data_IF_018575112610
#
_entry.id   IF_018575112610
#
_cell.length_a   1.000
_cell.length_b   1.000
_cell.length_c   1.000
_cell.angle_alpha   90.00
_cell.angle_beta   90.00
_cell.angle_gamma   90.00
#
_symmetry.space_group_name_H-M   'P 1'
#
loop_
_entity.id
_entity.type
_entity.pdbx_description
1 polymer ?
#
# COMPACT_ATOMS: atom_id res chain seq x y z
N UNK A 1 -3.31 8.90 4.50
CA UNK A 1 -1.27 9.59 4.02
C UNK A 1 -1.65 10.71 4.22
N UNK A 2 -0.92 11.18 5.11
CA UNK A 2 -0.86 12.76 5.40
C UNK A 2 0.38 13.31 5.42
N UNK A 3 0.94 14.56 4.82
CA UNK A 3 2.03 15.50 4.18
C UNK A 3 2.47 15.32 5.78
N UNK A 4 2.85 16.56 5.70
CA UNK A 4 4.10 17.33 6.95
C UNK A 4 4.23 18.45 6.90
N UNK A 5 3.26 19.22 7.79
CA UNK A 5 3.73 20.80 7.88
C UNK A 5 4.99 21.33 7.48
N UNK A 6 5.94 20.72 8.26
CA UNK A 6 7.54 20.64 7.77
C UNK A 6 8.28 20.61 7.00
N UNK A 7 8.05 19.32 5.89
CA UNK A 7 8.59 18.86 5.04
C UNK A 7 7.19 18.69 4.03
N UNK A 8 6.70 19.20 2.88
CA UNK A 8 6.23 18.80 2.30
C UNK A 8 5.78 18.22 1.20
N UNK A 9 6.77 16.97 1.44
CA UNK A 9 6.73 15.98 0.67
C UNK A 9 7.10 14.79 1.53
N UNK A 10 7.11 14.92 2.90
CA UNK A 10 7.24 13.65 3.75
C UNK A 10 5.84 13.48 4.30
N UNK A 11 5.54 12.21 4.24
CA UNK A 11 4.46 11.52 5.06
C UNK A 11 4.47 11.50 6.28
N UNK A 12 3.97 11.05 7.14
CA UNK A 12 3.80 11.52 8.63
C UNK A 12 3.04 10.04 9.15
N UNK A 13 3.75 9.64 10.20
CA UNK A 13 3.21 8.31 10.81
C UNK A 13 2.70 8.09 12.10
N UNK A 14 1.10 8.50 12.23
CA UNK A 14 1.11 8.67 13.86
C UNK A 14 0.92 7.94 14.96
N UNK A 15 0.95 6.42 14.45
CA UNK A 15 0.85 5.44 15.21
C UNK A 15 1.73 4.04 14.63
N UNK A 16 1.82 3.29 15.22
CA UNK A 16 2.54 2.26 14.69
C UNK A 16 1.87 0.74 14.27
N UNK A 17 2.47 0.44 13.13
CA UNK A 17 1.94 -0.64 12.33
C UNK A 17 1.85 -0.73 10.63
N UNK A 18 1.62 0.85 10.08
CA UNK A 18 1.14 1.47 9.09
C UNK A 18 2.69 1.48 8.05
N UNK A 19 3.45 1.77 8.66
CA UNK A 19 5.31 2.28 8.16
C UNK A 19 5.28 0.93 6.73
N UNK A 20 4.85 -0.24 6.91
CA UNK A 20 4.97 -0.79 5.56
C UNK A 20 4.87 -0.91 4.71
N UNK A 21 3.70 0.31 4.61
CA UNK A 21 2.79 0.93 3.54
C UNK A 21 3.39 2.37 3.14
N UNK A 22 3.57 2.63 4.39
CA UNK A 22 3.99 4.53 4.32
C UNK A 22 5.58 4.31 3.53
N UNK A 23 6.09 3.52 3.93
CA UNK A 23 7.75 4.14 3.69
C UNK A 23 8.17 3.72 2.52
N UNK A 24 7.36 2.86 1.61
CA UNK A 24 7.07 2.61 0.40
C UNK A 24 6.80 3.43 -0.69
N UNK A 25 5.09 3.97 -0.15
CA UNK A 25 5.16 5.20 -0.28
C UNK A 25 6.02 6.52 -0.66
N UNK A 26 6.24 6.80 0.57
CA UNK A 26 7.38 7.25 0.29
C UNK A 26 8.18 7.78 -0.20
N UNK A 27 8.96 6.35 -0.26
CA UNK A 27 10.01 6.34 -1.25
C UNK A 27 9.92 6.48 -2.42
N UNK A 28 8.84 6.28 -2.74
CA UNK A 28 8.09 6.57 -4.55
C UNK A 28 8.40 8.02 -4.42
N UNK A 29 7.06 9.15 -3.71
CA UNK A 29 7.21 9.98 -3.59
C UNK A 29 8.24 11.27 -3.76
N UNK A 30 9.06 10.40 -2.90
CA UNK A 30 10.75 11.37 -3.44
C UNK A 30 11.42 10.93 -4.48
N UNK A 31 11.22 9.70 -5.09
CA UNK A 31 11.70 9.75 -6.50
C UNK A 31 11.12 10.54 -7.61
N UNK A 32 9.99 10.83 -7.48
CA UNK A 32 9.19 11.68 -8.30
C UNK A 32 9.36 13.32 -8.18
N UNK A 33 9.65 13.62 -6.96
CA UNK A 33 9.93 15.21 -6.41
C UNK A 33 10.85 16.09 -7.25
N UNK A 34 11.78 15.09 -8.37
CA UNK A 34 12.82 15.81 -8.65
C UNK A 34 12.85 17.33 -9.15
N UNK A 35 11.69 17.59 -9.33
CA UNK A 35 11.79 18.88 -10.38
C UNK A 35 11.01 20.40 -9.78
N UNK A 36 10.08 19.91 -8.80
CA UNK A 36 9.09 20.96 -8.01
C UNK A 36 9.21 21.24 -6.65
N UNK A 37 9.18 22.50 -5.93
CA UNK A 37 9.18 23.03 -4.90
C UNK A 37 7.61 22.97 -4.42
N UNK A 38 7.21 21.69 -3.96
CA UNK A 38 5.96 21.35 -3.45
C UNK A 38 5.22 21.80 -2.34
N UNK A 39 4.97 23.63 -2.85
CA UNK A 39 4.46 24.47 -1.89
C UNK A 39 2.71 24.95 -1.50
N UNK A 40 2.11 23.78 -2.35
CA UNK A 40 0.43 24.13 -2.69
C UNK A 40 -0.09 22.74 -2.29
N UNK A 41 -1.09 22.65 -1.62
CA UNK A 41 -1.68 21.62 -1.34
C UNK A 41 -2.66 20.82 -2.64
N UNK A 42 -2.45 21.40 -3.37
CA UNK A 42 -2.86 20.40 -4.78
C UNK A 42 -1.80 19.92 -5.13
N UNK A 43 -0.35 20.43 -5.32
CA UNK A 43 0.91 19.49 -5.92
C UNK A 43 1.06 18.63 -4.89
N UNK A 44 0.61 18.73 -3.79
CA UNK A 44 1.00 17.55 -2.71
C UNK A 44 0.05 16.14 -2.71
N UNK A 45 -1.35 16.66 -3.50
CA UNK A 45 -2.84 16.16 -4.02
C UNK A 45 -1.97 15.25 -5.64
N UNK A 46 -1.09 15.87 -6.59
CA UNK A 46 -0.67 15.50 -7.75
C UNK A 46 0.12 14.51 -7.03
N UNK A 47 1.09 14.88 -6.74
CA UNK A 47 1.98 13.90 -6.09
C UNK A 47 2.15 12.63 -5.63
N UNK A 48 0.60 12.56 -4.49
CA UNK A 48 0.04 11.40 -3.78
C UNK A 48 -0.45 10.43 -4.80
N UNK A 49 -1.17 11.14 -5.69
CA UNK A 49 -2.23 10.29 -6.52
C UNK A 49 -1.86 9.52 -7.63
N UNK A 50 -0.25 10.29 -8.26
CA UNK A 50 0.24 9.97 -8.96
C UNK A 50 1.09 8.79 -8.71
N UNK A 51 1.88 9.09 -7.32
CA UNK A 51 2.16 8.10 -6.84
C UNK A 51 1.41 6.65 -6.62
N UNK A 52 0.35 6.82 -5.84
CA UNK A 52 -0.67 5.75 -5.70
C UNK A 52 -0.49 4.90 -6.86
N UNK A 53 -1.56 5.79 -7.98
CA UNK A 53 -1.25 5.15 -9.84
C UNK A 53 -0.16 4.06 -10.23
N UNK A 54 1.01 4.83 -9.88
CA UNK A 54 2.51 3.89 -10.57
C UNK A 54 2.38 2.78 -9.93
N UNK A 55 2.18 2.93 -8.43
CA UNK A 55 2.36 1.91 -7.64
C UNK A 55 1.14 0.51 -7.93
N UNK A 56 -0.04 1.23 -7.76
CA UNK A 56 -1.07 0.09 -8.66
C UNK A 56 -0.58 -0.46 -10.05
N UNK A 57 0.18 0.64 -11.04
CA UNK A 57 0.56 0.12 -12.24
C UNK A 57 1.25 -1.21 -12.22
N UNK A 58 2.57 -0.96 -11.08
CA UNK A 58 3.42 -2.07 -10.99
C UNK A 58 3.06 -3.07 -10.35
N UNK A 59 2.24 -3.24 -9.50
CA UNK A 59 1.16 -4.47 -9.20
C UNK A 59 0.36 -5.21 -10.38
N UNK A 60 -0.09 -4.23 -11.14
CA UNK A 60 -1.07 -5.06 -12.04
C UNK A 60 -0.04 -5.94 -12.90
N UNK A 61 -0.42 -7.33 -13.04
CA UNK A 61 0.35 -8.02 -13.71
C UNK A 61 0.06 -8.25 -15.21
N UNK A 62 1.34 -8.59 -15.69
CA UNK A 62 0.55 -8.88 -17.30
C UNK A 62 -0.46 -9.09 -17.98
N UNK A 63 -0.66 -10.47 -17.16
CA UNK A 63 -2.14 -10.78 -17.15
C UNK A 63 -3.39 -10.74 -16.64
N UNK A 64 -3.13 -9.70 -15.65
CA UNK A 64 -4.42 -8.74 -15.19
C UNK A 64 -4.64 -7.98 -15.85
N UNK A 65 -6.41 -8.09 -16.11
CA UNK A 65 -7.12 -7.06 -17.24
C UNK A 65 -7.67 -5.40 -16.38
N UNK A 66 -7.86 -5.71 -15.28
CA UNK A 66 -7.92 -4.65 -14.62
C UNK A 66 -7.45 -4.42 -13.37
N UNK A 67 -7.32 -2.99 -12.85
CA UNK A 67 -6.99 -2.50 -11.73
C UNK A 67 -8.01 -2.17 -10.51
N UNK A 68 -7.82 -2.44 -9.30
CA UNK A 68 -9.04 -2.64 -8.20
C UNK A 68 -8.70 -1.64 -7.20
N UNK A 69 -10.13 -1.14 -6.78
CA UNK A 69 -9.57 0.08 -5.63
C UNK A 69 -10.91 -0.23 -4.47
N UNK A 70 -10.28 -0.69 -3.55
CA UNK A 70 -10.91 -0.87 -2.49
C UNK A 70 -11.61 0.18 -1.70
N UNK A 71 -13.11 0.45 -2.10
CA UNK A 71 -13.37 1.48 -0.62
C UNK A 71 -14.74 1.13 0.33
N UNK A 72 -15.05 2.48 1.30
CA UNK A 72 -16.18 2.10 2.07
C UNK A 72 -17.06 2.89 1.26
N UNK A 73 -18.41 1.52 1.88
CA UNK A 73 -19.56 1.90 1.73
C UNK A 73 -19.76 2.82 2.63
N UNK A 74 -19.94 3.91 2.69
CA UNK A 74 -21.49 4.40 3.25
C UNK A 74 -22.70 4.50 3.50
N UNK A 75 -22.98 3.47 4.68
CA UNK A 75 -24.28 2.88 4.94
C UNK A 75 -24.88 4.50 4.97
N UNK A 76 -25.81 4.26 4.32
CA UNK A 76 -26.84 5.43 4.40
C UNK A 76 -27.44 5.21 5.71
N UNK A 77 -27.42 6.26 6.97
CA UNK A 77 -28.30 6.54 7.85
C UNK A 77 -29.21 7.32 7.11
N UNK A 78 -30.12 6.51 7.13
CA UNK A 78 -31.71 7.09 6.74
C UNK A 78 -31.51 8.26 7.81
N UNK A 79 -31.40 9.28 7.86
CA UNK A 79 -32.22 10.73 8.57
C UNK A 79 -33.52 10.72 8.30
N UNK A 80 -34.16 9.93 8.43
CA UNK A 80 -35.62 10.41 8.61
C UNK A 80 -36.33 10.50 9.88
N UNK A 81 -36.12 11.98 10.89
CA UNK A 81 -36.97 12.41 11.78
C UNK A 81 -37.98 11.30 12.82
N UNK A 82 -37.48 11.57 14.09
CA UNK A 82 -38.12 11.54 15.23
C UNK A 82 -39.47 11.36 15.46
N UNK A 83 -39.39 10.04 16.31
CA UNK A 83 -40.56 10.23 17.17
C UNK A 83 -40.00 9.63 18.41
N UNK A 84 -40.62 9.83 19.45
CA UNK A 84 -39.54 9.94 20.80
C UNK A 84 -40.69 8.57 21.05
N UNK A 85 -39.61 7.82 21.85
CA UNK A 85 -40.53 6.73 22.87
C UNK A 85 -38.94 5.98 24.23
N UNK A 86 -39.33 6.44 25.01
CA UNK A 86 -38.43 6.12 26.02
C UNK A 86 -38.29 4.85 26.37
N UNK A 87 -37.09 4.47 27.19
CA UNK A 87 -36.48 3.47 27.54
C UNK A 87 -35.60 2.24 27.27
N UNK A 88 -34.18 1.49 28.06
CA UNK A 88 -33.27 2.33 28.46
C UNK A 88 -32.03 1.49 27.65
N UNK A 89 -30.74 1.77 28.08
CA UNK A 89 -29.81 1.63 27.24
C UNK A 89 -29.32 -0.15 27.29
N UNK A 90 -29.25 -0.86 25.86
CA UNK A 90 -28.48 -1.53 25.95
C UNK A 90 -27.09 -1.09 25.01
N UNK A 91 -26.11 -1.19 25.82
CA UNK A 91 -24.62 -0.72 24.88
C UNK A 91 -24.90 -2.07 23.63
N UNK A 92 -25.19 -1.58 22.96
CA UNK A 92 -24.88 -2.08 21.33
C UNK A 92 -23.59 -2.04 21.18
N UNK A 93 -22.42 -3.32 21.05
CA UNK A 93 -21.19 -2.79 20.43
C UNK A 93 -22.18 -2.45 18.73
N UNK A 94 -21.61 -1.32 18.23
CA UNK A 94 -21.89 -1.78 16.69
C UNK A 94 -20.76 -2.41 16.23
N UNK A 95 -20.66 -3.88 15.86
CA UNK A 95 -19.93 -4.31 14.90
C UNK A 95 -20.37 -3.70 13.49
N UNK A 96 -18.68 -3.18 13.43
CA UNK A 96 -18.72 -2.67 11.99
C UNK A 96 -18.69 -3.78 11.20
N UNK A 97 -19.96 -3.44 10.32
CA UNK A 97 -19.91 -4.38 9.12
C UNK A 97 -19.03 -4.68 7.76
N UNK A 98 -18.54 -5.61 7.44
CA UNK A 98 -17.12 -5.67 6.73
C UNK A 98 -16.75 -4.66 5.29
N UNK A 99 -16.55 -3.94 5.35
CA UNK A 99 -15.86 -3.56 4.05
C UNK A 99 -15.89 -4.38 2.57
N UNK A 100 -16.97 -4.02 1.68
CA UNK A 100 -17.28 -4.46 0.51
C UNK A 100 -17.36 -3.71 -1.10
N UNK A 101 -16.92 -2.47 -1.47
CA UNK A 101 -16.67 -2.19 -2.86
C UNK A 101 -15.49 -2.72 -3.19
N UNK A 102 -15.17 -3.39 -3.77
CA UNK A 102 -13.97 -3.64 -5.13
C UNK A 102 -14.76 -2.49 -6.40
N UNK A 103 -14.13 -1.58 -7.07
CA UNK A 103 -14.24 -0.67 -8.07
C UNK A 103 -13.23 -1.30 -9.13
N UNK A 104 -13.62 -2.17 -10.01
CA UNK A 104 -12.70 -2.37 -11.71
C UNK A 104 -12.56 -1.42 -12.46
N UNK A 105 -11.28 -1.40 -13.02
CA UNK A 105 -10.69 -0.18 -13.84
C UNK A 105 -10.00 -0.61 -15.05
N UNK A 106 -10.32 -0.88 -16.25
CA UNK A 106 -9.57 -1.49 -17.24
C UNK A 106 -8.52 -0.49 -17.88
N UNK A 107 -8.42 0.39 -17.64
CA UNK A 107 -7.38 1.48 -17.96
C UNK A 107 -7.08 2.22 -17.26
N UNK A 108 -5.50 2.42 -17.17
CA UNK A 108 -4.79 3.53 -16.47
C UNK A 108 -5.62 5.06 -16.20
N UNK A 109 -5.83 5.47 -17.28
CA UNK A 109 -5.94 6.95 -17.42
C UNK A 109 -7.58 6.61 -16.36
N UNK A 110 -8.63 5.51 -16.45
CA UNK A 110 -9.92 5.53 -15.72
C UNK A 110 -9.35 5.57 -14.19
N UNK A 111 -8.27 4.62 -13.97
CA UNK A 111 -7.44 4.31 -12.66
C UNK A 111 -7.25 5.61 -12.28
N UNK A 112 -6.68 6.20 -12.88
CA UNK A 112 -5.97 7.96 -12.52
C UNK A 112 -6.69 8.77 -12.20
N UNK A 113 -7.60 8.94 -13.36
CA UNK A 113 -8.96 9.82 -12.58
C UNK A 113 -9.80 9.08 -11.21
N UNK A 114 -10.34 8.07 -10.70
CA UNK A 114 -10.93 7.51 -9.89
C UNK A 114 -9.88 7.87 -8.52
N UNK A 115 -8.70 7.12 -8.49
CA UNK A 115 -7.27 7.48 -7.28
C UNK A 115 -7.29 8.92 -7.05
N UNK A 116 -7.98 9.98 -7.99
CA UNK A 116 -7.56 11.44 -7.78
C UNK A 116 -9.22 12.17 -7.43
N UNK A 117 -10.02 11.31 -7.81
CA UNK A 117 -11.37 11.38 -7.16
C UNK A 117 -11.66 11.07 -5.73
N UNK A 118 -10.74 10.08 -5.63
CA UNK A 118 -11.00 9.67 -4.13
C UNK A 118 -9.85 9.92 -2.77
N UNK A 119 -8.90 11.14 -3.39
CA UNK A 119 -8.27 11.90 -2.78
C UNK A 119 -8.19 11.94 -1.56
N UNK A 120 -9.93 12.09 -0.64
CA UNK A 120 -10.81 12.58 0.37
C UNK A 120 -10.42 11.28 1.11
N UNK A 121 -10.64 10.19 1.03
CA UNK A 121 -10.58 8.61 1.32
C UNK A 121 -9.17 8.20 1.65
N UNK A 122 -8.08 8.62 0.88
CA UNK A 122 -6.46 8.63 0.84
C UNK A 122 -5.93 8.89 2.08
N UNK A 123 -6.68 10.48 2.52
CA UNK A 123 -6.23 11.01 3.38
C UNK A 123 -6.86 11.24 4.58
N UNK A 124 -8.08 10.15 4.85
CA UNK A 124 -8.45 9.70 6.02
C UNK A 124 -7.90 8.63 6.49
N UNK A 125 -9.00 8.67 7.95
CA UNK A 125 -8.85 7.55 8.67
C UNK A 125 -8.97 5.83 7.89
N UNK A 126 -8.01 5.69 7.98
CA UNK A 126 -8.28 3.86 6.70
C UNK A 126 -7.38 3.98 5.66
N UNK A 127 -7.34 4.97 5.39
CA UNK A 127 -6.59 5.67 3.75
C UNK A 127 -5.77 4.57 3.03
N UNK A 128 -4.59 3.92 4.13
CA UNK A 128 -3.60 3.80 4.18
C UNK A 128 -4.17 2.05 3.93
N UNK A 129 -5.13 1.54 4.62
CA UNK A 129 -5.55 0.23 4.31
C UNK A 129 -6.03 0.07 3.50
N UNK A 130 -6.83 0.79 3.13
CA UNK A 130 -7.56 1.13 1.53
C UNK A 130 -6.58 1.39 0.28
N UNK A 131 -5.43 1.31 0.44
CA UNK A 131 -4.70 1.75 -0.27
C UNK A 131 -4.10 0.03 -0.34
N UNK A 132 -3.82 -0.41 0.68
CA UNK A 132 -2.85 -1.70 0.77
C UNK A 132 -3.84 -3.12 -0.25
N UNK A 133 -5.32 -3.12 0.37
CA UNK A 133 -6.32 -3.41 -0.34
C UNK A 133 -6.42 -3.55 -1.67
N UNK A 134 -6.54 -1.96 -2.05
CA UNK A 134 -6.21 -1.90 -3.47
C UNK A 134 -4.99 -2.81 -4.27
N UNK A 135 -3.86 -2.31 -3.93
CA UNK A 135 -2.72 -3.07 -4.28
C UNK A 135 -2.76 -4.71 -4.25
N UNK A 136 -3.56 -5.30 -3.17
CA UNK A 136 -3.62 -6.98 -2.78
C UNK A 136 -4.74 -7.22 -3.90
N UNK A 137 -5.84 -6.32 -4.17
CA UNK A 137 -7.06 -6.52 -5.13
C UNK A 137 -5.75 -6.20 -6.69
N UNK A 138 -5.15 -5.58 -7.01
CA UNK A 138 -5.01 -5.54 -7.85
C UNK A 138 -3.83 -6.41 -8.91
N UNK A 139 -3.33 -6.61 -7.61
CA UNK A 139 -2.21 -7.90 -8.06
C UNK A 139 -2.80 -9.26 -8.60
N UNK A 140 -3.70 -9.61 -7.32
CA UNK A 140 -4.61 -10.70 -6.73
C UNK A 140 -3.76 -11.62 -5.81
N UNK A 141 -4.62 -12.00 -5.23
CA UNK A 141 -4.44 -12.76 -3.76
C UNK A 141 -3.29 -14.50 -4.83
N UNK A 142 -4.05 -15.10 -5.77
CA UNK A 142 -3.42 -16.34 -5.84
C UNK A 142 -1.66 -15.85 -6.72
N UNK A 143 -1.78 -14.89 -7.08
CA UNK A 143 -0.68 -14.51 -7.57
C UNK A 143 0.58 -14.36 -6.57
N UNK A 144 0.37 -13.04 -6.06
CA UNK A 144 1.13 -13.16 -4.57
C UNK A 144 1.20 -14.32 -4.15
N UNK A 145 0.57 -15.31 -3.85
CA UNK A 145 0.77 -16.41 -2.73
C UNK A 145 1.42 -17.38 -4.08
N UNK A 146 1.44 -17.54 -5.24
CA UNK A 146 2.88 -17.75 -6.06
C UNK A 146 4.21 -17.06 -6.19
N UNK A 147 4.09 -16.44 -5.63
CA UNK A 147 5.27 -15.27 -5.68
C UNK A 147 6.05 -15.63 -4.35
N UNK A 148 5.23 -15.36 -2.80
CA UNK A 148 5.37 -15.77 -1.75
C UNK A 148 5.99 -17.04 -1.59
N UNK A 149 7.52 -17.34 -1.38
CA UNK A 149 8.46 -18.40 -0.81
C UNK A 149 8.13 -19.23 -0.29
N UNK A 150 7.57 -18.79 1.08
CA UNK A 150 6.95 -19.59 2.07
C UNK A 150 5.55 -19.37 2.68
N UNK A 151 4.44 -20.50 1.95
CA UNK A 151 3.47 -20.01 2.12
C UNK A 151 2.56 -19.88 3.67
N UNK A 152 3.51 -19.99 4.48
CA UNK A 152 3.34 -20.43 5.89
C UNK A 152 3.11 -17.93 6.61
N UNK A 153 4.50 -17.84 5.69
CA UNK A 153 4.58 -16.27 6.04
C UNK A 153 3.50 -15.27 5.62
N UNK A 154 3.03 -14.74 6.69
CA UNK A 154 1.69 -13.96 6.05
C UNK A 154 2.29 -12.60 5.99
N UNK A 155 1.34 -11.24 4.95
CA UNK A 155 2.00 -10.34 4.74
C UNK A 155 1.97 -9.27 5.42
N UNK A 156 1.12 -9.48 6.42
CA UNK A 156 1.45 -8.89 7.78
C UNK A 156 1.19 -9.77 8.80
N UNK A 157 1.96 -9.43 9.48
CA UNK A 157 2.27 -10.34 11.13
C UNK A 157 0.76 -10.44 11.77
N UNK A 158 0.54 -11.34 12.14
CA UNK A 158 -0.93 -11.46 13.01
C UNK A 158 -1.06 -11.00 14.64
N UNK A 159 0.17 -10.77 14.89
CA UNK A 159 0.36 -10.79 16.60
C UNK A 159 0.90 -9.11 16.63
N UNK A 160 1.69 -8.75 16.14
CA UNK A 160 2.31 -7.10 15.88
C UNK A 160 1.96 -6.57 15.12
N UNK A 161 1.38 -6.90 13.74
CA UNK A 161 0.94 -6.14 12.59
C UNK A 161 1.88 -5.26 11.83
N UNK A 162 3.32 -6.22 12.13
CA UNK A 162 4.39 -5.46 10.95
C UNK A 162 4.09 -6.18 9.82
N UNK A 163 4.62 -5.59 8.71
CA UNK A 163 4.28 -6.32 7.27
C UNK A 163 5.71 -6.81 6.92
N UNK A 164 5.29 -7.69 6.36
CA UNK A 164 6.74 -8.79 5.38
C UNK A 164 7.51 -8.23 4.56
N UNK A 165 8.52 -8.57 4.35
CA UNK A 165 9.61 -7.85 3.21
C UNK A 165 8.47 -8.36 2.06
N UNK A 166 7.55 -9.49 1.78
CA UNK A 166 6.97 -9.88 0.37
C UNK A 166 6.06 -8.29 0.19
N UNK A 167 5.65 -7.83 1.55
CA UNK A 167 4.64 -6.66 1.02
C UNK A 167 5.27 -5.75 0.36
N UNK A 168 6.55 -5.25 1.50
CA UNK A 168 7.58 -3.83 0.90
C UNK A 168 7.62 -4.19 -0.24
N UNK A 169 8.65 -5.22 -1.38
CA UNK A 169 9.12 -5.66 -1.96
C UNK A 169 7.88 -5.37 -3.24
N UNK A 170 6.35 -6.22 -2.74
CA UNK A 170 5.10 -5.48 -3.56
C UNK A 170 4.86 -4.02 -4.12
N UNK A 171 4.68 -3.29 -3.20
CA UNK A 171 4.67 -1.85 -2.87
C UNK A 171 5.71 -1.05 -4.16
N UNK A 172 6.94 -1.96 -4.07
CA UNK A 172 8.14 -1.03 -4.23
C UNK A 172 8.57 -1.66 -5.64
N UNK A 173 8.22 -2.41 -6.24
CA UNK A 173 8.71 -3.28 -7.66
C UNK A 173 7.41 -4.31 -7.98
N UNK A 174 5.99 -3.89 -7.54
CA UNK A 174 4.92 -4.90 -7.74
C UNK A 174 5.50 -6.66 -7.89
N UNK A 175 6.28 -6.97 -6.74
CA UNK A 175 6.69 -8.36 -6.63
C UNK A 175 6.35 -8.91 -5.52
N UNK A 176 5.54 -9.83 -4.81
CA UNK A 176 5.44 -10.25 -3.68
C UNK A 176 6.73 -11.12 -3.11
N UNK A 177 7.82 -11.31 -3.59
CA UNK A 177 9.01 -12.06 -3.45
C UNK A 177 9.55 -11.62 -2.18
N UNK A 178 10.27 -12.73 -1.25
CA UNK A 178 10.87 -12.13 0.08
C UNK A 178 12.10 -11.41 -0.36
N UNK A 179 12.99 -12.11 -1.60
CA UNK A 179 13.92 -11.90 -1.81
C UNK A 179 14.31 -11.39 -3.07
N UNK A 180 15.55 -9.93 -2.76
CA UNK A 180 15.68 -9.57 -4.42
C UNK A 180 16.59 -10.30 -5.01
N UNK A 181 16.63 -11.46 -5.70
CA UNK A 181 17.43 -11.85 -6.47
C UNK A 181 17.50 -11.38 -8.16
N UNK A 182 18.47 -11.30 -8.78
CA UNK A 182 17.84 -10.54 -10.08
C UNK A 182 18.00 -12.24 -10.64
N UNK A 183 16.23 -12.41 -11.32
CA UNK A 183 15.72 -12.87 -12.01
C UNK A 183 14.98 -14.29 -11.28
N UNK A 184 14.27 -15.13 -11.92
CA UNK A 184 13.93 -16.40 -11.59
C UNK A 184 15.07 -17.72 -11.52
N UNK A 185 15.01 -18.34 -10.41
CA UNK A 185 15.84 -19.46 -10.31
C UNK A 185 15.26 -20.94 -9.83
N UNK A 186 15.19 -21.88 -10.51
CA UNK A 186 14.89 -22.79 -10.07
C UNK A 186 15.76 -23.74 -9.32
N UNK A 187 15.18 -24.14 -8.24
CA UNK A 187 16.05 -24.74 -7.23
C UNK A 187 16.04 -26.24 -7.49
N UNK A 188 16.42 -27.22 -8.47
CA UNK A 188 16.15 -28.64 -8.75
C UNK A 188 16.96 -29.07 -8.05
N UNK A 189 16.50 -29.76 -6.76
CA UNK A 189 17.20 -30.91 -6.30
C UNK A 189 18.53 -30.55 -5.37
N UNK A 190 18.42 -30.89 -4.31
CA UNK A 190 19.41 -31.34 -2.78
C UNK A 190 20.76 -30.28 -2.90
N UNK A 191 20.12 -29.70 -2.14
CA UNK A 191 20.87 -29.41 -0.73
C UNK A 191 21.07 -28.18 0.43
N UNK A 192 20.96 -27.92 1.13
CA UNK A 192 20.65 -26.66 1.63
C UNK A 192 22.23 -26.41 1.87
N UNK A 193 22.22 -24.60 1.94
CA UNK A 193 23.86 -24.04 2.02
C UNK A 193 24.67 -23.94 0.66
N UNK A 194 23.89 -23.40 -0.69
CA UNK A 194 24.20 -22.72 -1.56
C UNK A 194 24.58 -21.38 -1.64
N UNK A 195 25.43 -20.64 -1.60
CA UNK A 195 25.29 -18.95 -1.36
C UNK A 195 24.76 -19.05 -2.74
N UNK A 196 23.54 -18.23 -2.78
CA UNK A 196 22.57 -17.70 -3.80
C UNK A 196 23.24 -16.48 -4.01
N UNK A 197 23.83 -16.18 -5.40
CA UNK A 197 24.29 -14.84 -5.50
C UNK A 197 23.38 -13.90 -5.69
N UNK A 198 24.08 -13.13 -4.47
CA UNK A 198 23.11 -12.23 -4.49
C UNK A 198 22.77 -11.10 -5.57
N UNK A 199 21.65 -10.81 -5.88
CA UNK A 199 21.12 -10.12 -6.81
C UNK A 199 21.61 -8.78 -6.37
N UNK A 200 21.47 -7.98 -7.28
CA UNK A 200 21.82 -6.09 -7.41
C UNK A 200 20.45 -5.33 -7.32
N UNK A 201 19.01 -6.48 -7.91
CA UNK A 201 17.70 -5.73 -7.73
C UNK A 201 17.52 -4.96 -6.49
N UNK A 202 17.27 -3.45 -6.52
CA UNK A 202 17.07 -2.86 -5.26
C UNK A 202 18.42 -2.38 -4.11
N UNK A 203 19.83 -2.38 -4.66
CA UNK A 203 20.92 -2.82 -3.93
C UNK A 203 21.62 -1.39 -4.89
N UNK A 204 21.36 -1.65 -5.73
CA UNK A 204 22.18 -0.48 -6.62
C UNK A 204 20.83 0.91 -7.05
N UNK A 205 20.44 1.43 -6.27
CA UNK A 205 19.25 2.40 -6.22
C UNK A 205 20.10 4.13 -7.46
N UNK A 206 18.96 3.79 -8.57
CA UNK A 206 19.16 4.93 -9.78
C UNK A 206 19.23 6.45 -9.03
N UNK A 207 18.81 6.59 -7.26
CA UNK A 207 18.59 7.52 -6.79
C UNK A 207 19.25 7.30 -5.38
N UNK A 208 19.53 8.01 -4.40
CA UNK A 208 20.64 7.98 -3.01
C UNK A 208 19.27 7.91 -2.19
N UNK A 209 17.79 7.03 -2.52
CA UNK A 209 16.88 6.86 -1.65
C UNK A 209 17.17 5.46 -0.83
N UNK A 210 16.37 5.20 0.03
CA UNK A 210 16.77 3.82 0.56
C UNK A 210 15.61 3.66 1.82
N UNK A 211 15.02 2.67 1.95
CA UNK A 211 14.18 2.19 2.76
C UNK A 211 14.66 1.20 3.98
N UNK A 212 14.79 1.66 5.32
CA UNK A 212 15.77 0.99 6.25
C UNK A 212 14.68 0.29 7.04
N UNK A 213 14.62 -0.95 7.26
CA UNK A 213 13.92 -1.47 8.23
C UNK A 213 14.88 -1.48 9.63
N UNK A 214 14.18 -1.34 10.93
CA UNK A 214 15.13 -1.87 12.08
C UNK A 214 13.82 -3.44 12.35
N UNK A 215 14.03 -4.25 13.40
CA UNK A 215 12.81 -5.66 13.83
C UNK A 215 11.69 -4.98 13.64
N UNK A 216 11.15 -3.68 13.80
CA UNK A 216 9.75 -3.47 14.41
C UNK A 216 9.14 -2.28 12.90
N UNK A 217 10.46 -1.03 12.96
CA UNK A 217 9.78 -0.15 12.13
C UNK A 217 10.57 0.09 10.34
N UNK A 218 10.33 0.40 9.64
CA UNK A 218 10.61 1.27 8.52
C UNK A 218 11.44 3.10 8.00
N UNK A 219 11.85 2.95 7.87
CA UNK A 219 12.36 4.69 7.67
C UNK A 219 13.05 4.54 6.09
N UNK A 220 12.56 6.25 5.71
CA UNK A 220 12.82 6.33 4.52
C UNK A 220 14.22 7.30 4.83
N UNK A 221 15.20 7.03 3.75
CA UNK A 221 16.94 7.36 4.44
C UNK A 221 17.63 8.47 3.21
N UNK A 222 17.80 9.00 2.90
CA UNK A 222 18.64 9.59 1.61
C UNK A 222 20.18 10.22 2.00
N UNK A 223 20.49 9.81 1.01
CA UNK A 223 22.20 9.94 1.39
C UNK A 223 22.80 10.77 0.14
#
# INVERSE_FOLDING_TARGET
FVFSDSESTALEQFEGGPCAVIAPVQHCVSVDDKTKHVEMQEEQKNLLCHTLCDILEMACSDNSESYCLATWIRGKTTEETASISESPAESSHQEEQPCKIKRAFKSFPELKAAVWDQYSAWTNRFGVLLFLYSVILTKGIENIKNEIEDATEPLIDPVYGHGSQSLINLLLTGHAVSNVWDGDRECSGMTPIHVVKVGSYLKSPKFPIWILGSETHLTVFFA
#
